data_IF_944035577981
#
_entry.id   IF_944035577981
#
_cell.length_a   1.000
_cell.length_b   1.000
_cell.length_c   1.000
_cell.angle_alpha   90.00
_cell.angle_beta   90.00
_cell.angle_gamma   90.00
#
_symmetry.space_group_name_H-M   'P 1'
#
loop_
_entity.id
_entity.type
_entity.pdbx_description
1 polymer ?
#
# COMPACT_ATOMS: atom_id res chain seq x y z
N UNK A 1 -2.11 -2.93 -4.50
CA UNK A 1 -1.74 -1.30 -4.82
C UNK A 1 -0.98 -1.10 -5.74
N UNK A 2 -0.53 -0.42 -6.23
CA UNK A 2 0.57 0.16 -7.12
C UNK A 2 1.98 1.38 -6.61
N UNK A 3 2.72 1.53 -7.02
CA UNK A 3 3.63 2.60 -6.66
C UNK A 3 4.26 2.97 -7.74
N UNK A 4 4.79 4.37 -7.97
CA UNK A 4 5.56 4.69 -9.32
C UNK A 4 7.13 5.76 -9.13
N UNK A 5 7.29 6.12 -9.86
CA UNK A 5 8.66 6.41 -9.59
C UNK A 5 8.73 7.58 -10.88
N UNK A 6 9.43 9.06 -11.10
CA UNK A 6 9.71 9.44 -12.24
C UNK A 6 11.23 10.00 -11.59
N UNK A 7 11.88 10.24 -13.09
CA UNK A 7 12.91 11.02 -13.00
C UNK A 7 13.52 11.90 -14.35
N UNK A 8 14.13 12.90 -13.60
CA UNK A 8 15.10 13.67 -14.98
C UNK A 8 16.19 13.56 -14.70
N UNK A 9 17.15 13.54 -16.12
CA UNK A 9 18.90 13.92 -15.64
C UNK A 9 19.37 14.47 -16.55
N UNK A 10 20.13 15.69 -16.56
CA UNK A 10 20.57 16.12 -17.68
C UNK A 10 21.40 15.15 -18.98
N UNK A 11 22.18 14.05 -18.45
CA UNK A 11 22.32 12.89 -19.06
C UNK A 11 21.85 11.68 -19.48
N UNK A 12 21.27 10.74 -18.61
CA UNK A 12 20.43 9.50 -18.57
C UNK A 12 19.55 9.30 -17.34
N UNK A 13 18.22 9.41 -17.38
CA UNK A 13 17.53 8.88 -16.18
C UNK A 13 17.68 7.34 -15.80
N UNK A 14 17.49 6.40 -16.88
CA UNK A 14 17.05 5.16 -16.93
C UNK A 14 17.74 4.22 -15.68
N UNK A 15 19.32 4.52 -15.31
CA UNK A 15 19.52 3.98 -14.09
C UNK A 15 18.72 4.44 -12.69
N UNK A 16 18.20 5.53 -12.60
CA UNK A 16 17.64 5.50 -11.54
C UNK A 16 16.30 5.60 -11.97
N UNK A 17 15.39 5.43 -13.20
CA UNK A 17 14.07 5.04 -13.22
C UNK A 17 13.93 3.99 -12.52
N UNK A 18 15.17 2.72 -13.81
CA UNK A 18 14.91 1.05 -12.94
C UNK A 18 15.26 0.78 -11.68
N UNK A 19 15.71 1.41 -10.61
CA UNK A 19 15.93 1.38 -9.19
C UNK A 19 14.70 1.79 -8.39
N UNK A 20 14.35 3.26 -8.74
CA UNK A 20 13.30 3.97 -8.05
C UNK A 20 12.17 3.03 -8.22
N UNK A 21 11.87 2.38 -9.58
CA UNK A 21 10.54 1.76 -9.69
C UNK A 21 10.93 0.65 -8.80
N UNK A 22 11.69 -0.39 -9.17
CA UNK A 22 12.77 -1.68 -8.41
C UNK A 22 12.51 -1.34 -6.93
N UNK A 23 12.73 -0.51 -6.18
CA UNK A 23 12.46 -0.26 -4.91
C UNK A 23 10.63 0.17 -4.33
N UNK A 24 9.49 -0.11 -5.32
CA UNK A 24 8.08 0.28 -5.05
C UNK A 24 7.72 -1.85 -5.36
N UNK A 25 8.56 -2.55 -5.98
CA UNK A 25 8.13 -4.00 -5.61
C UNK A 25 7.59 -4.53 -4.34
N UNK A 26 7.49 -3.82 -3.56
CA UNK A 26 6.77 -4.78 -2.11
C UNK A 26 5.42 -3.92 -2.13
N UNK A 27 4.72 -3.27 -3.11
CA UNK A 27 3.45 -2.62 -3.17
C UNK A 27 2.80 -2.94 -4.23
N UNK A 28 3.46 -3.96 -5.52
CA UNK A 28 2.61 -4.70 -6.65
C UNK A 28 3.68 -5.50 -6.78
N UNK A 29 2.61 -6.95 -7.83
CA UNK A 29 3.53 -8.30 -8.11
C UNK A 29 3.02 -8.75 -9.16
N UNK A 30 2.23 -7.73 -10.35
CA UNK A 30 1.37 -8.39 -11.31
C UNK A 30 2.46 -8.06 -12.85
N UNK A 31 2.62 -6.27 -12.62
CA UNK A 31 2.64 -6.05 -14.22
C UNK A 31 3.70 -4.80 -13.55
N UNK A 32 4.88 -4.85 -14.01
CA UNK A 32 5.75 -3.24 -13.92
C UNK A 32 5.46 -2.43 -15.40
N UNK A 33 6.28 -1.46 -15.53
CA UNK A 33 6.55 -0.78 -16.92
C UNK A 33 7.50 0.11 -16.62
N UNK A 34 8.16 1.12 -17.64
CA UNK A 34 9.04 2.13 -17.53
C UNK A 34 8.61 2.64 -19.13
N UNK A 35 8.47 3.82 -19.15
CA UNK A 35 8.90 4.84 -20.37
C UNK A 35 9.47 6.00 -20.04
N UNK A 36 10.44 6.35 -21.12
CA UNK A 36 11.52 7.53 -20.87
C UNK A 36 11.40 8.68 -22.51
N UNK A 37 11.71 9.08 -22.46
CA UNK A 37 11.47 10.04 -23.54
C UNK A 37 12.93 10.99 -23.48
N UNK A 38 13.47 10.60 -24.35
CA UNK A 38 14.68 11.23 -25.56
C UNK A 38 14.32 12.64 -26.15
N UNK A 39 15.08 13.84 -25.99
CA UNK A 39 14.56 14.39 -27.55
C UNK A 39 15.33 14.57 -28.67
N UNK A 40 16.22 13.09 -29.04
CA UNK A 40 16.89 13.09 -30.19
C UNK A 40 15.78 11.59 -30.79
N UNK A 41 15.71 10.71 -29.58
CA UNK A 41 14.84 9.18 -30.15
C UNK A 41 13.28 9.11 -30.11
N UNK A 42 13.23 10.70 -29.38
CA UNK A 42 10.86 10.29 -28.73
C UNK A 42 11.00 9.20 -27.49
N UNK A 43 9.97 8.73 -27.58
CA UNK A 43 9.43 8.09 -26.43
C UNK A 43 9.88 6.95 -27.02
N UNK A 44 10.43 5.89 -25.63
CA UNK A 44 10.16 4.15 -25.36
C UNK A 44 9.67 3.68 -24.26
N UNK A 45 9.12 2.69 -24.13
CA UNK A 45 8.10 2.03 -23.53
C UNK A 45 8.48 0.91 -23.30
N UNK A 46 8.39 0.11 -22.32
CA UNK A 46 8.59 -1.36 -21.70
C UNK A 46 7.64 -1.71 -20.59
N UNK A 47 6.92 -3.23 -21.24
CA UNK A 47 6.09 -3.19 -19.53
C UNK A 47 5.85 -4.68 -19.54
N UNK A 48 6.17 -5.25 -18.26
CA UNK A 48 6.13 -6.74 -18.36
C UNK A 48 5.32 -7.24 -17.39
N UNK A 49 4.89 -8.41 -17.42
CA UNK A 49 4.12 -9.37 -16.24
C UNK A 49 5.90 -9.59 -15.23
N UNK A 50 5.98 -9.66 -14.25
CA UNK A 50 6.40 -9.90 -13.13
C UNK A 50 6.13 -10.68 -12.02
N UNK A 51 4.73 -11.11 -12.33
CA UNK A 51 4.24 -12.92 -11.74
C UNK A 51 5.63 -13.75 -11.33
N UNK A 52 5.92 -13.98 -12.30
CA UNK A 52 6.92 -15.59 -12.73
C UNK A 52 8.25 -15.01 -12.07
N UNK A 53 8.55 -13.30 -12.12
CA UNK A 53 10.01 -13.07 -12.27
C UNK A 53 10.28 -12.02 -11.42
N UNK A 54 10.76 -11.63 -10.42
CA UNK A 54 11.34 -10.14 -10.07
C UNK A 54 11.39 -9.04 -11.05
N UNK A 55 10.84 -7.54 -10.77
CA UNK A 55 11.58 -6.72 -11.58
C UNK A 55 12.75 -6.66 -12.52
N UNK A 56 14.04 -6.40 -11.80
CA UNK A 56 15.08 -6.38 -11.91
C UNK A 56 15.56 -7.44 -12.55
N UNK A 57 14.85 -8.51 -12.88
CA UNK A 57 15.33 -9.92 -13.76
C UNK A 57 14.40 -9.32 -15.28
N UNK A 58 13.11 -8.97 -15.06
CA UNK A 58 12.20 -8.59 -16.35
C UNK A 58 12.96 -7.53 -17.11
N UNK A 59 13.83 -6.42 -16.46
CA UNK A 59 13.59 -5.26 -16.96
C UNK A 59 15.32 -5.11 -17.18
N UNK A 60 16.54 -5.94 -17.13
CA UNK A 60 17.45 -6.10 -17.52
C UNK A 60 18.03 -5.64 -18.88
N UNK A 61 17.14 -6.54 -19.64
CA UNK A 61 17.36 -6.08 -21.07
C UNK A 61 16.84 -4.28 -20.90
N UNK A 62 16.05 -3.71 -20.83
CA UNK A 62 15.59 -2.81 -21.00
C UNK A 62 16.28 -1.93 -20.53
N UNK A 63 16.89 -1.72 -19.16
CA UNK A 63 17.80 -0.93 -18.28
C UNK A 63 19.21 -0.85 -19.16
N UNK A 64 19.38 -1.65 -20.14
CA UNK A 64 20.70 -1.60 -20.93
C UNK A 64 20.45 -0.98 -22.05
N UNK A 65 19.49 -1.28 -22.94
CA UNK A 65 19.22 -0.64 -24.18
C UNK A 65 18.19 0.75 -24.00
N UNK A 66 17.82 1.15 -23.20
CA UNK A 66 16.28 2.18 -23.01
C UNK A 66 17.33 3.57 -23.01
N UNK A 67 17.02 4.66 -23.72
CA UNK A 67 17.76 5.93 -22.73
C UNK A 67 16.78 6.85 -23.04
N UNK A 68 17.09 8.01 -22.02
CA UNK A 68 16.19 9.42 -22.19
C UNK A 68 16.65 9.96 -21.16
N UNK A 69 16.33 11.35 -21.07
CA UNK A 69 17.00 12.14 -19.83
C UNK A 69 15.79 12.51 -19.13
N UNK A 70 14.45 12.01 -19.08
CA UNK A 70 13.21 12.23 -18.48
C UNK A 70 12.58 10.90 -18.56
N UNK A 71 11.76 10.36 -17.24
CA UNK A 71 11.36 9.22 -17.57
C UNK A 71 10.41 8.80 -16.29
N UNK A 72 9.17 7.82 -16.61
CA UNK A 72 8.29 7.34 -15.55
C UNK A 72 8.08 5.87 -15.81
N UNK A 73 7.80 5.71 -14.34
CA UNK A 73 7.40 3.62 -14.35
C UNK A 73 6.93 3.71 -12.83
N UNK A 74 6.53 2.62 -12.76
CA UNK A 74 5.52 1.95 -11.99
C UNK A 74 5.28 0.62 -12.13
N UNK A 75 5.05 0.05 -10.00
CA UNK A 75 4.57 -1.70 -10.07
C UNK A 75 3.22 -1.41 -10.12
N UNK A 76 2.62 -2.13 -10.25
CA UNK A 76 1.04 -2.39 -10.38
C UNK A 76 0.65 -3.83 -10.30
N UNK A 77 -0.73 -4.12 -9.60
CA UNK A 77 -1.53 -5.12 -9.00
C UNK A 77 -2.66 -5.64 -10.57
N UNK A 78 -2.73 -4.47 -10.59
CA UNK A 78 -4.14 -4.48 -11.98
C UNK A 78 -3.54 -4.43 -13.29
N UNK A 79 -3.49 -3.00 -13.79
CA UNK A 79 -3.51 -2.73 -15.24
C UNK A 79 -1.84 -2.68 -15.63
N UNK A 80 -1.40 -2.58 -16.85
CA UNK A 80 -0.66 -2.78 -17.79
C UNK A 80 -0.61 -1.20 -17.68
N UNK A 81 0.66 -0.41 -17.57
CA UNK A 81 1.10 1.18 -17.67
C UNK A 81 2.71 1.55 -17.36
N UNK A 82 3.39 2.28 -17.76
CA UNK A 82 2.79 3.44 -17.82
C UNK A 82 1.87 2.94 -19.71
N UNK A 83 1.00 4.06 -19.86
CA UNK A 83 0.27 4.27 -21.38
C UNK A 83 0.52 5.28 -22.41
N UNK A 84 0.74 4.89 -23.05
CA UNK A 84 1.79 5.86 -23.89
C UNK A 84 0.86 6.16 -25.15
N UNK A 85 0.33 7.51 -25.13
CA UNK A 85 -0.80 8.48 -25.61
C UNK A 85 -0.36 9.33 -26.98
N UNK A 86 -1.21 9.30 -27.62
CA UNK A 86 -1.32 10.54 -28.87
C UNK A 86 -2.20 11.24 -28.70
N UNK A 87 -1.99 12.12 -28.33
CA UNK A 87 -3.85 13.22 -28.40
C UNK A 87 -3.20 14.82 -28.73
N UNK A 88 -4.06 15.67 -29.03
CA UNK A 88 -4.35 17.18 -28.75
C UNK A 88 -3.33 17.62 -28.11
N UNK A 89 -2.93 17.27 -27.03
CA UNK A 89 -1.69 17.45 -26.02
C UNK A 89 -0.29 16.91 -26.66
N UNK A 90 0.00 16.58 -27.71
CA UNK A 90 0.89 16.34 -27.88
C UNK A 90 1.10 14.43 -27.74
N UNK A 91 2.16 13.71 -27.79
CA UNK A 91 2.64 12.44 -26.86
C UNK A 91 2.74 12.53 -25.57
N UNK A 92 2.61 12.30 -25.24
CA UNK A 92 2.44 11.74 -23.74
C UNK A 92 2.55 10.38 -22.87
N UNK A 93 3.56 9.96 -21.89
CA UNK A 93 2.86 8.95 -21.52
C UNK A 93 2.49 8.91 -19.66
N UNK A 94 1.65 8.09 -19.23
CA UNK A 94 0.78 8.60 -18.18
C UNK A 94 0.82 7.18 -17.24
N UNK A 95 1.27 7.14 -15.79
CA UNK A 95 0.67 6.01 -14.85
C UNK A 95 0.39 6.67 -13.99
N UNK A 96 -0.69 6.38 -13.14
CA UNK A 96 -1.43 6.47 -12.34
C UNK A 96 -1.88 5.64 -11.32
N UNK A 97 -1.86 5.61 -9.67
CA UNK A 97 -1.94 5.05 -8.38
C UNK A 97 -3.53 5.66 -7.60
N UNK A 98 -4.33 4.55 -7.62
CA UNK A 98 -6.05 4.84 -7.18
C UNK A 98 -6.85 3.78 -7.05
N UNK A 99 -7.89 4.27 -7.57
CA UNK A 99 -9.05 3.28 -7.24
C UNK A 99 -9.92 4.52 -7.72
N UNK A 100 -10.93 4.34 -9.33
CA UNK A 100 -12.16 4.51 -9.81
C UNK A 100 -13.17 3.86 -9.44
N UNK A 101 -14.42 4.48 -9.03
CA UNK A 101 -15.23 3.98 -8.06
C UNK A 101 -15.99 3.64 -8.87
N UNK A 102 -16.60 4.86 -9.79
CA UNK A 102 -17.22 5.35 -10.71
C UNK A 102 -16.91 5.61 -12.25
N UNK A 103 -16.24 4.38 -12.50
CA UNK A 103 -15.75 4.59 -13.86
C UNK A 103 -16.69 4.27 -14.93
N UNK A 104 -17.70 3.19 -14.68
CA UNK A 104 -18.49 3.20 -15.83
C UNK A 104 -19.53 4.21 -15.73
N UNK A 105 -19.97 5.16 -15.59
CA UNK A 105 -20.65 6.49 -14.90
C UNK A 105 -19.33 7.65 -16.17
N UNK A 106 -18.02 7.39 -15.63
CA UNK A 106 -17.76 8.30 -16.58
C UNK A 106 -17.26 7.90 -17.62
N UNK A 107 -17.19 6.26 -17.99
CA UNK A 107 -16.85 5.57 -19.29
C UNK A 107 -18.37 6.05 -20.11
N UNK A 108 -19.57 5.82 -19.91
CA UNK A 108 -20.54 6.75 -20.55
C UNK A 108 -20.48 7.74 -21.15
N UNK A 109 -19.48 9.50 -20.13
CA UNK A 109 -19.12 10.37 -20.77
C UNK A 109 -18.67 11.16 -21.80
N UNK A 110 -17.41 9.78 -21.65
CA UNK A 110 -16.15 10.19 -22.48
C UNK A 110 -16.72 9.38 -23.92
N UNK A 111 -17.20 8.61 -23.75
CA UNK A 111 -17.44 7.65 -25.13
C UNK A 111 -18.23 8.33 -25.59
N UNK A 112 -19.39 9.40 -25.09
CA UNK A 112 -20.37 10.15 -25.66
C UNK A 112 -19.53 11.42 -26.59
N UNK A 113 -18.09 11.53 -26.31
CA UNK A 113 -17.26 12.57 -26.78
C UNK A 113 -16.75 11.72 -28.08
N UNK A 114 -16.69 10.75 -28.25
CA UNK A 114 -16.23 9.89 -29.15
C UNK A 114 -14.68 9.28 -28.67
N UNK A 115 -14.50 9.39 -27.87
CA UNK A 115 -13.49 8.35 -27.20
C UNK A 115 -13.64 7.06 -27.41
N UNK A 116 -11.95 6.50 -27.30
CA UNK A 116 -11.76 4.99 -28.01
C UNK A 116 -10.97 4.59 -27.04
N UNK A 117 -11.25 2.96 -26.58
CA UNK A 117 -10.00 2.24 -25.53
C UNK A 117 -9.57 1.39 -26.41
N UNK A 118 -8.39 0.96 -25.97
CA UNK A 118 -7.49 -0.32 -26.58
C UNK A 118 -6.72 -1.13 -25.24
N UNK A 119 -6.51 -0.45 -24.27
CA UNK A 119 -5.67 -1.14 -23.09
C UNK A 119 -6.87 -2.37 -22.48
N UNK A 120 -7.64 -3.12 -23.47
CA UNK A 120 -8.70 -3.75 -22.58
C UNK A 120 -7.87 -5.34 -22.18
N UNK A 121 -8.18 -5.26 -20.90
CA UNK A 121 -7.96 -6.61 -20.23
C UNK A 121 -9.36 -6.99 -19.23
N UNK A 122 -9.39 -8.71 -20.35
CA UNK A 122 -10.94 -9.62 -20.08
C UNK A 122 -12.09 -8.85 -20.22
N UNK A 123 -12.05 -8.15 -20.77
CA UNK A 123 -13.43 -7.05 -21.32
C UNK A 123 -13.78 -5.93 -20.54
N UNK A 124 -12.27 -5.42 -19.57
CA UNK A 124 -12.35 -4.52 -18.57
C UNK A 124 -11.88 -3.24 -19.34
N UNK A 125 -11.54 -1.93 -19.16
CA UNK A 125 -11.34 -0.75 -19.73
C UNK A 125 -10.05 -0.67 -18.72
N UNK A 126 -8.90 -0.53 -19.34
CA UNK A 126 -7.99 0.03 -18.20
C UNK A 126 -7.58 0.92 -17.39
N UNK A 127 -7.98 1.63 -16.46
CA UNK A 127 -8.43 3.10 -15.43
C UNK A 127 -7.41 3.99 -15.95
N UNK A 128 -6.26 3.67 -16.14
CA UNK A 128 -5.31 4.83 -16.47
C UNK A 128 -5.75 5.27 -17.90
N UNK A 129 -5.97 4.47 -19.07
CA UNK A 129 -6.59 5.27 -20.19
C UNK A 129 -7.87 5.68 -19.79
N UNK A 130 -8.16 5.63 -18.78
CA UNK A 130 -9.49 5.89 -18.89
C UNK A 130 -9.27 7.66 -18.22
N UNK A 131 -8.71 7.61 -17.01
CA UNK A 131 -7.98 9.04 -16.81
C UNK A 131 -7.43 9.60 -17.91
N UNK A 132 -6.51 8.85 -18.97
CA UNK A 132 -5.69 9.96 -20.01
C UNK A 132 -6.94 10.80 -21.01
N UNK A 133 -7.90 9.79 -21.34
CA UNK A 133 -8.94 10.37 -21.59
C UNK A 133 -10.22 11.11 -21.06
N UNK A 134 -10.04 11.13 -19.60
CA UNK A 134 -10.33 12.28 -19.20
C UNK A 134 -9.99 13.73 -19.10
N UNK A 135 -8.13 13.07 -19.26
CA UNK A 135 -7.74 14.83 -19.28
C UNK A 135 -7.49 15.15 -20.59
N UNK A 136 -7.89 14.14 -21.90
CA UNK A 136 -7.77 15.04 -23.39
C UNK A 136 -9.22 15.88 -23.44
N UNK A 137 -10.14 15.63 -22.59
CA UNK A 137 -11.98 16.42 -22.58
C UNK A 137 -11.38 18.02 -22.42
N UNK A 138 -10.25 18.31 -21.78
CA UNK A 138 -9.47 19.65 -21.75
C UNK A 138 -8.84 20.05 -22.79
N UNK A 139 -8.42 21.89 -22.91
CA UNK A 139 -7.67 21.98 -23.83
C UNK A 139 -5.96 22.17 -23.33
N UNK A 140 -5.58 21.91 -21.84
CA UNK A 140 -4.27 21.67 -21.53
C UNK A 140 -4.51 20.40 -20.18
N UNK A 141 -3.18 20.40 -20.03
CA UNK A 141 -2.93 19.31 -18.73
C UNK A 141 -3.20 19.85 -17.57
N UNK A 142 -2.99 21.31 -17.11
CA UNK A 142 -3.65 21.05 -16.08
C UNK A 142 -5.04 21.29 -15.63
N UNK A 143 -5.72 21.96 -16.76
CA UNK A 143 -7.25 21.83 -16.48
C UNK A 143 -8.12 20.35 -16.76
N UNK A 144 -7.29 19.48 -17.71
CA UNK A 144 -7.29 18.14 -17.54
C UNK A 144 -7.08 17.32 -16.41
N UNK A 145 -6.07 17.81 -15.71
CA UNK A 145 -5.63 16.92 -14.04
C UNK A 145 -6.48 17.21 -12.81
N UNK A 146 -7.07 18.47 -12.93
CA UNK A 146 -8.03 19.18 -12.16
C UNK A 146 -9.74 18.28 -12.46
N UNK A 147 -9.63 18.30 -13.98
CA UNK A 147 -10.79 17.81 -13.75
C UNK A 147 -11.03 16.26 -13.82
N UNK A 148 -10.13 15.46 -13.69
CA UNK A 148 -9.72 14.21 -13.41
C UNK A 148 -10.10 13.71 -11.64
N UNK A 149 -9.00 14.85 -11.33
CA UNK A 149 -9.68 14.88 -9.46
C UNK A 149 -10.71 15.26 -9.36
N UNK A 150 -11.26 16.38 -9.97
CA UNK A 150 -13.13 16.56 -9.59
C UNK A 150 -13.85 15.17 -9.53
N UNK A 151 -13.84 14.71 -11.02
CA UNK A 151 -15.17 13.81 -11.41
C UNK A 151 -14.82 11.88 -11.14
N UNK A 152 -13.08 11.78 -10.91
CA UNK A 152 -13.31 10.07 -9.87
C UNK A 152 -13.71 10.79 -8.74
N UNK A 153 -14.32 9.56 -8.39
CA UNK A 153 -14.94 9.16 -7.10
C UNK A 153 -13.63 7.67 -6.43
N UNK A 154 -13.04 8.38 -5.30
CA UNK A 154 -11.99 7.16 -5.07
C UNK A 154 -10.87 8.21 -4.50
N UNK A 155 -9.87 7.56 -5.49
CA UNK A 155 -8.67 8.34 -5.32
C UNK A 155 -7.78 8.36 -6.49
N UNK A 156 -6.94 9.36 -6.57
CA UNK A 156 -6.02 9.48 -7.78
C UNK A 156 -4.86 10.23 -8.01
N UNK A 157 -3.76 9.56 -7.77
CA UNK A 157 -2.12 10.16 -7.79
C UNK A 157 -2.05 9.75 -9.40
N UNK A 158 -0.95 10.49 -9.75
CA UNK A 158 -0.54 10.12 -11.28
C UNK A 158 1.09 11.28 -11.53
N UNK A 159 1.73 10.44 -12.95
CA UNK A 159 2.78 11.10 -13.27
C UNK A 159 2.40 11.11 -14.67
N UNK A 160 3.06 12.07 -15.33
CA UNK A 160 2.87 12.17 -16.44
C UNK A 160 4.10 12.81 -17.26
N UNK A 161 4.36 12.21 -17.74
CA UNK A 161 5.91 12.35 -18.80
C UNK A 161 5.43 12.91 -20.43
N UNK A 162 5.68 14.24 -20.65
CA UNK A 162 5.92 14.93 -21.65
C UNK A 162 6.81 15.37 -22.25
N UNK A 163 7.47 15.79 -23.42
CA UNK A 163 8.63 16.38 -23.71
C UNK A 163 9.59 17.96 -23.51
N UNK A 164 8.66 18.46 -22.30
CA UNK A 164 8.36 19.23 -21.98
C UNK A 164 8.61 19.34 -20.24
N UNK A 165 9.04 17.85 -19.52
CA UNK A 165 8.97 17.91 -18.24
C UNK A 165 7.76 16.85 -17.77
N UNK A 166 7.85 16.48 -16.61
CA UNK A 166 7.22 15.57 -15.93
C UNK A 166 6.11 16.44 -14.83
N UNK A 167 5.14 16.71 -15.31
CA UNK A 167 3.49 16.45 -14.16
C UNK A 167 3.20 15.31 -12.96
N UNK A 168 3.38 15.80 -11.97
CA UNK A 168 3.24 14.81 -10.96
C UNK A 168 1.78 15.31 -10.40
N UNK A 169 0.88 15.13 -9.86
CA UNK A 169 -0.43 15.40 -9.58
C UNK A 169 -1.25 14.66 -7.83
N UNK A 170 -0.71 15.02 -7.11
CA UNK A 170 -1.34 14.29 -6.35
C UNK A 170 -3.04 14.14 -5.69
N UNK A 171 -3.05 12.97 -5.17
CA UNK A 171 -4.89 12.81 -5.07
C UNK A 171 -5.52 14.02 -3.93
N UNK A 172 -6.52 14.33 -5.12
CA UNK A 172 -7.34 15.48 -4.23
C UNK A 172 -7.76 15.73 -3.12
N UNK A 173 -7.53 14.77 -2.19
CA UNK A 173 -7.67 14.72 -0.57
C UNK A 173 -6.38 14.20 -0.02
N UNK A 174 -5.12 14.04 -1.04
CA UNK A 174 -3.85 13.67 -0.57
C UNK A 174 -3.81 12.13 0.05
N UNK A 175 -4.66 11.26 -0.16
CA UNK A 175 -5.05 10.29 0.29
C UNK A 175 -3.71 9.05 -0.02
N UNK A 176 -3.00 8.83 -0.71
CA UNK A 176 -1.54 8.39 -1.00
C UNK A 176 -0.36 10.15 -1.49
N UNK A 177 0.98 9.68 -0.63
CA UNK A 177 2.03 10.32 -0.95
C UNK A 177 2.55 10.74 -2.24
N UNK A 178 3.30 11.41 -2.84
CA UNK A 178 4.21 12.15 -3.45
C UNK A 178 5.11 13.02 -3.19
N UNK A 179 6.33 12.41 -3.05
CA UNK A 179 7.43 13.30 -2.61
C UNK A 179 8.62 13.38 -3.80
N UNK A 180 8.89 14.94 -3.51
CA UNK A 180 10.15 14.98 -4.36
C UNK A 180 11.20 14.91 -4.07
N UNK A 181 12.53 14.24 -4.86
CA UNK A 181 13.82 14.33 -4.34
C UNK A 181 14.73 15.11 -5.48
N UNK A 182 15.52 15.59 -4.52
CA UNK A 182 16.55 16.56 -5.41
C UNK A 182 17.89 15.96 -5.88
N UNK A 183 18.50 16.03 -7.02
CA UNK A 183 20.14 15.95 -6.87
C UNK A 183 20.89 16.63 -7.77
N UNK A 184 22.47 16.59 -8.00
CA UNK A 184 22.71 18.21 -8.68
C UNK A 184 22.36 17.60 -10.23
N UNK A 185 21.72 16.84 -10.63
CA UNK A 185 21.26 16.89 -12.72
C UNK A 185 20.08 17.08 -12.34
N UNK A 186 19.49 16.69 -11.68
CA UNK A 186 17.84 16.22 -11.94
C UNK A 186 16.89 16.07 -10.39
N UNK A 187 15.73 16.31 -10.68
CA UNK A 187 14.48 15.69 -9.92
C UNK A 187 13.73 14.58 -9.82
N UNK A 188 13.38 13.86 -9.01
CA UNK A 188 13.12 12.84 -8.98
C UNK A 188 11.12 12.77 -8.20
N UNK A 189 10.27 12.23 -8.90
CA UNK A 189 9.37 12.10 -8.02
C UNK A 189 8.57 10.63 -7.44
N UNK A 190 8.20 10.46 -6.68
CA UNK A 190 8.46 8.55 -6.09
C UNK A 190 6.95 8.67 -4.82
N UNK A 191 6.67 7.34 -5.22
CA UNK A 191 5.24 7.49 -4.24
C UNK A 191 5.73 7.07 -2.33
N UNK A 192 7.64 6.32 -2.45
CA UNK A 192 7.82 6.09 -1.23
C UNK A 192 9.90 7.28 -1.00
N UNK A 193 9.94 7.81 -0.23
CA UNK A 193 10.94 8.41 0.02
C UNK A 193 12.46 8.23 0.09
N UNK A 194 12.38 6.54 0.71
CA UNK A 194 12.96 5.38 1.01
C UNK A 194 13.78 5.59 -0.93
N UNK A 195 13.53 5.18 -1.97
CA UNK A 195 13.46 5.03 -2.74
C UNK A 195 14.51 5.78 -3.79
N UNK A 196 14.26 7.17 -3.54
CA UNK A 196 15.56 7.66 -3.98
C UNK A 196 16.52 8.56 -3.46
N UNK A 197 16.20 7.79 -1.71
CA UNK A 197 17.50 8.44 -1.14
C UNK A 197 19.09 7.92 -1.28
N UNK A 198 18.96 6.00 -1.20
CA UNK A 198 20.04 5.03 -2.09
C UNK A 198 20.72 5.97 -3.90
N UNK A 199 19.78 6.40 -4.41
CA UNK A 199 20.10 6.90 -5.98
C UNK A 199 20.77 8.24 -5.72
N UNK A 200 20.89 8.92 -4.39
CA UNK A 200 21.53 10.01 -4.26
C UNK A 200 20.86 10.94 -4.33
N UNK A 201 19.90 11.02 -4.27
CA UNK A 201 18.97 12.56 -4.27
C UNK A 201 18.65 12.77 -2.51
N UNK A 202 18.35 13.96 -2.75
CA UNK A 202 18.19 14.67 -1.10
C UNK A 202 16.55 14.51 -1.11
N UNK A 203 16.26 15.00 -0.35
CA UNK A 203 14.60 15.42 0.24
C UNK A 203 14.69 16.66 -0.11
N UNK A 204 13.50 16.63 -1.16
CA UNK A 204 13.53 18.40 -1.82
C UNK A 204 11.91 18.79 -0.80
N UNK A 205 10.68 17.79 -1.04
CA UNK A 205 9.28 18.29 -0.67
C UNK A 205 8.53 17.20 -1.05
N UNK A 206 7.53 17.32 0.18
CA UNK A 206 6.32 16.39 -0.28
C UNK A 206 4.85 17.27 -0.98
N UNK A 207 4.13 16.73 -1.88
CA UNK A 207 3.23 17.73 -2.93
C UNK A 207 1.79 17.18 -1.70
N UNK A 208 1.25 18.51 -1.36
CA UNK A 208 0.04 18.76 -0.70
C UNK A 208 -1.16 18.04 -1.60
N UNK A 209 -2.31 17.67 -0.55
CA UNK A 209 -3.43 17.42 -1.64
C UNK A 209 -4.15 18.69 -2.31
N UNK A 210 -4.41 17.12 -3.72
CA UNK A 210 -4.95 18.08 -4.89
C UNK A 210 -3.80 18.83 -5.50
N UNK A 211 -2.30 18.93 -5.31
CA UNK A 211 -1.46 19.88 -6.01
C UNK A 211 -0.55 19.23 -7.30
N UNK A 212 -0.54 20.13 -7.95
CA UNK A 212 -0.07 19.94 -9.64
C UNK A 212 1.22 20.58 -9.54
N UNK A 213 2.36 19.81 -10.12
CA UNK A 213 3.43 20.21 -9.91
C UNK A 213 3.90 19.74 -11.45
N UNK A 214 5.02 20.76 -12.02
CA UNK A 214 5.82 19.98 -13.12
C UNK A 214 7.44 20.08 -13.01
N UNK A 215 7.86 19.41 -13.20
CA UNK A 215 9.90 19.19 -13.14
C UNK A 215 10.09 19.07 -14.41
N UNK A 216 11.37 19.49 -14.87
CA UNK A 216 12.17 19.16 -15.77
C UNK A 216 13.58 18.57 -14.46
N UNK A 217 14.72 18.73 -15.62
CA UNK A 217 16.17 18.57 -15.23
C UNK A 217 16.73 20.23 -14.33
N UNK A 218 16.09 20.97 -14.86
CA UNK A 218 16.49 22.44 -14.25
C UNK A 218 15.38 22.92 -13.30
N UNK A 219 14.04 22.59 -12.95
CA UNK A 219 13.39 23.24 -11.90
C UNK A 219 12.24 22.23 -11.22
N UNK A 220 11.24 22.97 -10.52
CA UNK A 220 10.33 22.31 -10.17
C UNK A 220 9.64 23.25 -10.16
N UNK A 221 7.92 23.45 -10.96
CA UNK A 221 7.42 24.62 -10.63
C UNK A 221 6.04 23.94 -10.34
N UNK A 222 5.19 24.73 -9.70
CA UNK A 222 3.74 24.21 -9.08
C UNK A 222 3.07 24.85 -10.26
N UNK A 223 1.96 24.25 -10.24
CA UNK A 223 0.92 24.88 -11.34
C UNK A 223 -0.20 25.32 -10.43
N UNK A 224 -0.50 24.10 -9.72
CA UNK A 224 -1.98 24.13 -9.10
C UNK A 224 -1.52 23.80 -7.65
N UNK A 225 -1.88 25.32 -6.47
CA UNK A 225 -1.32 24.64 -5.33
C UNK A 225 -2.12 23.73 -4.35
N UNK A 226 -1.78 23.14 -3.64
CA UNK A 226 -2.66 22.42 -2.30
C UNK A 226 -4.02 23.06 -1.93
N UNK A 227 -4.55 21.77 -1.77
CA UNK A 227 -5.71 22.03 -1.06
C UNK A 227 -5.53 21.64 0.64
N UNK A 228 -6.73 22.42 1.11
CA UNK A 228 -6.86 22.56 2.99
C UNK A 228 -7.33 21.25 3.62
N UNK A 229 -7.78 20.37 2.88
CA UNK A 229 -8.08 19.04 3.49
C UNK A 229 -7.16 17.75 2.87
N UNK A 230 -6.92 17.28 3.95
CA UNK A 230 -6.35 15.50 4.24
C UNK A 230 -6.99 15.18 4.33
N UNK A 231 -6.61 13.90 3.86
CA UNK A 231 -7.25 12.43 4.51
C UNK A 231 -6.11 11.49 3.72
N UNK A 232 -4.81 11.73 4.20
CA UNK A 232 -4.02 10.40 4.50
C UNK A 232 -4.05 8.97 4.77
N UNK A 233 -3.64 8.04 3.93
CA UNK A 233 -4.23 6.57 4.36
C UNK A 233 -3.19 6.56 5.66
N UNK A 234 -4.30 6.65 6.70
CA UNK A 234 -3.28 5.80 8.16
C UNK A 234 -2.30 4.10 8.13
N UNK A 235 -2.89 3.57 6.79
CA UNK A 235 -2.66 2.27 6.87
C UNK A 235 -1.52 2.48 6.02
N UNK A 236 -0.98 3.28 5.30
CA UNK A 236 0.48 3.81 5.00
C UNK A 236 1.64 3.16 5.89
N UNK A 237 1.34 3.64 7.21
CA UNK A 237 2.12 3.48 8.28
C UNK A 237 2.04 2.00 9.27
N UNK A 238 0.75 1.55 9.08
CA UNK A 238 0.67 0.63 9.76
C UNK A 238 1.52 -0.49 8.64
N UNK A 239 0.92 -0.97 7.69
CA UNK A 239 1.78 -1.84 6.82
C UNK A 239 2.37 -1.48 5.61
N UNK A 240 1.54 -1.00 5.00
CA UNK A 240 2.03 -0.41 3.21
C UNK A 240 3.07 0.03 2.89
N UNK A 241 3.46 1.15 3.72
CA UNK A 241 5.11 1.79 3.58
C UNK A 241 6.15 0.98 4.39
N UNK A 242 7.20 1.72 3.38
CA UNK A 242 8.84 0.60 3.46
C UNK A 242 9.05 1.39 4.87
N UNK A 243 9.54 0.56 5.42
CA UNK A 243 10.35 1.15 7.20
C UNK A 243 10.74 2.21 7.25
N UNK A 244 12.05 2.56 6.44
CA UNK A 244 12.68 3.81 6.05
C UNK A 244 12.20 4.77 5.29
N UNK A 245 10.67 4.38 4.71
CA UNK A 245 9.87 5.70 4.26
C UNK A 245 9.43 6.48 5.58
N UNK A 246 9.28 7.62 5.34
CA UNK A 246 8.33 9.10 5.94
C UNK A 246 7.42 9.27 5.12
N UNK A 247 6.26 10.06 5.08
CA UNK A 247 5.16 10.55 5.07
C UNK A 247 4.61 11.58 5.67
N UNK A 248 4.53 12.88 5.59
CA UNK A 248 4.08 14.19 6.13
C UNK A 248 4.92 14.34 7.04
N UNK A 249 6.23 14.15 7.14
CA UNK A 249 7.31 13.88 7.99
C UNK A 249 7.67 13.15 9.32
N UNK A 250 6.02 12.15 9.16
CA UNK A 250 6.29 11.14 10.25
C UNK A 250 7.13 9.77 9.62
N UNK A 251 7.86 8.89 10.15
CA UNK A 251 9.00 7.91 9.71
C UNK A 251 7.55 6.67 10.10
N UNK A 252 7.70 5.73 9.08
CA UNK A 252 7.14 4.26 9.17
C UNK A 252 7.52 3.63 10.70
N UNK A 253 8.99 3.47 10.87
CA UNK A 253 9.33 2.95 11.54
C UNK A 253 8.89 3.31 12.84
N UNK A 254 9.32 4.06 12.78
CA UNK A 254 9.26 5.16 14.60
C UNK A 254 7.81 5.05 14.69
N UNK A 255 6.40 5.16 13.72
CA UNK A 255 5.13 5.37 14.09
C UNK A 255 4.83 3.51 14.67
N UNK A 256 5.98 2.73 14.10
CA UNK A 256 5.21 1.15 14.24
C UNK A 256 6.08 1.00 15.99
N UNK A 257 6.65 1.75 15.81
CA UNK A 257 7.73 1.50 17.29
C UNK A 257 6.60 2.23 18.58
N UNK A 258 6.04 3.81 18.06
CA UNK A 258 5.12 4.18 19.25
C UNK A 258 3.73 3.33 19.20
N UNK A 259 3.24 2.49 18.41
CA UNK A 259 2.05 1.53 18.14
C UNK A 259 2.48 0.95 18.92
N UNK A 260 3.35 0.11 18.82
CA UNK A 260 3.87 -1.33 19.59
C UNK A 260 3.53 -0.71 21.51
N UNK A 261 4.50 0.60 21.19
CA UNK A 261 4.26 1.36 22.92
C UNK A 261 3.45 1.38 23.57
N UNK A 262 2.13 1.97 22.76
CA UNK A 262 0.53 2.08 23.15
C UNK A 262 0.38 0.96 23.48
N UNK A 263 0.06 0.04 22.31
CA UNK A 263 -0.30 -1.40 23.05
C UNK A 263 -0.01 -1.98 24.14
N UNK A 264 1.04 -1.93 24.48
CA UNK A 264 1.65 -2.25 25.60
C UNK A 264 1.36 -1.88 27.11
N UNK A 265 1.35 -0.14 26.82
CA UNK A 265 0.58 0.52 27.91
C UNK A 265 -0.80 0.15 28.57
N UNK A 266 -1.66 -0.54 27.25
CA UNK A 266 -3.16 -0.65 27.11
C UNK A 266 -3.15 -2.23 27.78
N UNK A 267 -1.86 -3.07 27.82
CA UNK A 267 -1.81 -4.65 28.61
C UNK A 267 -1.37 -4.81 30.07
N UNK A 268 -1.08 -3.38 30.51
CA UNK A 268 -0.17 -3.21 31.60
C UNK A 268 -1.26 -4.05 32.61
N UNK A 269 -2.92 -3.95 32.52
CA UNK A 269 -4.19 -4.05 33.33
C UNK A 269 -4.34 -5.87 33.26
N UNK A 270 -3.75 -6.11 32.13
CA UNK A 270 -4.30 -7.39 31.88
C UNK A 270 -3.59 -8.68 32.42
N UNK A 271 -3.92 -9.48 32.95
CA UNK A 271 -3.53 -10.96 33.47
C UNK A 271 -3.22 -11.66 32.36
N UNK A 272 -2.53 -11.26 31.76
CA UNK A 272 -1.40 -11.81 30.25
C UNK A 272 -0.14 -11.61 30.23
N UNK A 273 0.45 -12.55 31.11
CA UNK A 273 1.63 -12.64 31.40
C UNK A 273 2.98 -13.44 30.25
N UNK A 274 2.77 -13.06 28.93
CA UNK A 274 3.79 -13.97 28.13
C UNK A 274 5.55 -13.86 28.41
N UNK A 275 5.61 -15.34 28.23
CA UNK A 275 7.48 -15.25 28.26
C UNK A 275 8.48 -14.36 27.45
N UNK A 276 8.04 -14.01 25.94
CA UNK A 276 8.36 -13.49 25.41
C UNK A 276 7.07 -12.60 24.38
N UNK A 277 7.70 -11.56 23.81
CA UNK A 277 7.20 -10.84 22.68
C UNK A 277 7.08 -11.37 20.90
N UNK A 278 6.92 -11.42 20.41
CA UNK A 278 7.27 -11.52 18.71
C UNK A 278 6.51 -10.86 17.29
N UNK A 279 6.88 -10.61 16.82
CA UNK A 279 6.49 -10.09 15.45
C UNK A 279 6.20 -10.96 14.56
N UNK A 280 5.01 -10.82 13.48
CA UNK A 280 5.44 -11.81 12.10
C UNK A 280 5.87 -10.92 11.40
N UNK A 281 6.89 -11.88 10.97
CA UNK A 281 7.85 -10.82 9.86
C UNK A 281 7.20 -10.85 8.61
N UNK A 282 7.25 -9.86 7.92
CA UNK A 282 8.50 -8.58 8.38
C UNK A 282 6.97 -7.63 9.10
N UNK A 283 6.04 -7.31 8.75
CA UNK A 283 5.15 -6.12 9.33
C UNK A 283 4.73 -6.20 10.61
N UNK A 284 4.85 -7.21 11.48
CA UNK A 284 4.43 -7.17 13.21
C UNK A 284 5.91 -6.54 13.72
N UNK A 285 7.02 -6.72 12.73
CA UNK A 285 8.85 -6.75 13.76
C UNK A 285 8.42 -5.77 14.42
N UNK A 286 8.29 -4.34 13.60
CA UNK A 286 8.52 -2.88 14.17
C UNK A 286 8.11 -2.67 15.19
N UNK A 287 6.48 -2.62 15.38
CA UNK A 287 5.35 -2.85 16.37
C UNK A 287 5.92 -3.92 17.51
N UNK A 288 6.25 -4.68 17.45
CA UNK A 288 6.78 -5.76 18.80
C UNK A 288 7.91 -5.52 19.00
N UNK A 289 8.88 -4.89 18.71
CA UNK A 289 10.04 -4.05 19.42
C UNK A 289 9.51 -2.75 20.39
N UNK A 290 8.40 -2.36 19.16
CA UNK A 290 8.26 -1.10 20.52
C UNK A 290 6.96 -1.57 21.97
N UNK A 291 6.62 -2.07 21.73
CA UNK A 291 5.72 -3.10 22.62
C UNK A 291 6.62 -3.89 23.60
N UNK A 292 7.95 -4.56 23.15
CA UNK A 292 8.94 -4.86 23.64
C UNK A 292 9.58 -4.29 24.99
N UNK A 293 10.03 -3.32 24.04
CA UNK A 293 10.91 -1.84 25.10
C UNK A 293 9.89 -1.08 26.48
N UNK A 294 8.70 -1.19 25.77
CA UNK A 294 7.43 -0.45 26.55
C UNK A 294 7.36 -1.61 27.97
N UNK A 295 7.41 -2.99 27.34
CA UNK A 295 6.70 -3.51 28.52
C UNK A 295 7.51 -4.28 29.51
N UNK A 296 9.17 -4.33 28.90
CA UNK A 296 9.93 -4.58 29.35
C UNK A 296 10.06 -6.24 29.10
N UNK A 297 9.09 -7.06 28.81
CA UNK A 297 9.24 -8.32 28.21
C UNK A 297 10.13 -8.71 26.84
N UNK A 298 10.86 -9.91 26.94
CA UNK A 298 11.89 -9.79 26.21
C UNK A 298 11.21 -9.87 24.44
N UNK A 299 11.96 -9.30 23.59
CA UNK A 299 11.44 -9.53 22.39
C UNK A 299 12.28 -11.10 22.05
N UNK A 300 11.68 -11.95 21.01
CA UNK A 300 12.11 -13.03 20.29
C UNK A 300 11.84 -13.42 19.08
N UNK A 301 12.27 -14.27 18.60
CA UNK A 301 12.20 -14.63 17.10
C UNK A 301 11.62 -16.13 17.08
N UNK A 302 10.70 -16.59 17.58
CA UNK A 302 10.52 -17.80 17.70
C UNK A 302 9.73 -18.61 16.18
N UNK A 303 10.14 -17.55 15.12
CA UNK A 303 10.42 -18.68 13.77
C UNK A 303 10.56 -17.50 12.97
N UNK A 304 11.36 -17.38 11.56
CA UNK A 304 12.09 -16.87 11.05
C UNK A 304 11.45 -16.99 9.69
N UNK A 305 11.20 -16.06 8.26
CA UNK A 305 11.13 -16.13 7.40
C UNK A 305 12.35 -16.53 6.58
N UNK A 306 11.76 -17.19 5.58
CA UNK A 306 12.54 -18.18 4.68
C UNK A 306 12.86 -17.18 3.71
N UNK A 307 13.98 -16.72 3.09
CA UNK A 307 14.41 -15.20 2.42
C UNK A 307 14.12 -16.14 1.45
N UNK A 308 15.27 -16.89 0.58
CA UNK A 308 15.06 -17.35 -0.54
C UNK A 308 13.47 -18.08 -1.10
N UNK A 309 12.49 -16.78 -1.29
CA UNK A 309 11.20 -16.95 -1.50
C UNK A 309 11.31 -17.71 -3.05
N UNK A 310 10.38 -19.09 -3.15
CA UNK A 310 10.00 -19.29 -4.33
C UNK A 310 8.94 -17.85 -5.01
N UNK A 311 9.20 -18.17 -6.69
CA UNK A 311 8.47 -17.53 -7.04
C UNK A 311 7.09 -17.63 -6.77
N UNK A 312 6.10 -16.78 -7.01
CA UNK A 312 4.52 -17.28 -6.87
C UNK A 312 4.07 -18.02 -7.96
N UNK A 313 4.98 -18.28 -8.89
CA UNK A 313 4.55 -18.91 -10.48
C UNK A 313 4.38 -20.59 -9.57
N UNK A 314 5.14 -21.01 -8.78
CA UNK A 314 5.56 -22.16 -8.11
C UNK A 314 4.43 -22.41 -6.89
N UNK A 315 3.36 -21.83 -7.27
CA UNK A 315 2.00 -22.29 -6.12
C UNK A 315 1.35 -23.42 -6.81
N UNK A 316 1.37 -24.57 -6.56
CA UNK A 316 1.00 -25.93 -6.94
C UNK A 316 -0.52 -25.48 -7.32
N UNK A 317 -1.17 -26.25 -7.79
CA UNK A 317 -2.78 -26.11 -8.39
C UNK A 317 -3.42 -27.53 -7.24
N UNK A 318 -2.58 -28.18 -6.22
CA UNK A 318 -3.10 -29.18 -5.55
C UNK A 318 -2.95 -28.52 -3.65
N UNK A 319 -4.16 -28.87 -3.35
CA UNK A 319 -3.93 -27.84 -1.60
C UNK A 319 -3.06 -28.74 -0.74
N UNK A 320 -2.70 -29.70 -0.54
CA UNK A 320 -1.70 -30.78 0.20
C UNK A 320 -0.43 -29.80 -0.33
N UNK A 321 -0.10 -29.71 -1.51
CA UNK A 321 1.14 -28.53 -1.65
C UNK A 321 1.65 -27.49 -1.25
N UNK A 322 0.31 -26.71 -1.69
CA UNK A 322 0.11 -25.08 -1.32
C UNK A 322 -0.07 -25.42 0.22
N UNK A 323 -0.58 -26.25 1.18
CA UNK A 323 -0.13 -26.20 2.61
C UNK A 323 1.29 -26.84 2.96
N UNK A 324 1.78 -27.41 2.14
CA UNK A 324 3.64 -27.38 2.10
C UNK A 324 4.10 -26.31 2.40
N UNK A 325 4.21 -25.49 0.86
CA UNK A 325 4.47 -24.36 0.41
C UNK A 325 4.06 -23.57 1.57
N UNK A 326 3.03 -23.16 2.30
CA UNK A 326 2.83 -22.20 3.22
C UNK A 326 3.62 -22.58 4.42
N UNK A 327 3.55 -23.58 5.16
CA UNK A 327 5.00 -23.97 5.97
C UNK A 327 5.99 -23.81 5.89
N UNK A 328 6.79 -23.94 4.75
CA UNK A 328 8.00 -23.95 4.28
C UNK A 328 8.79 -22.16 4.86
N UNK A 329 7.32 -21.14 4.54
CA UNK A 329 8.10 -19.74 4.30
C UNK A 329 8.29 -19.28 6.30
N UNK A 330 7.70 -20.23 7.09
CA UNK A 330 8.23 -20.06 8.41
C UNK A 330 8.73 -21.22 9.04
N UNK A 331 10.53 -20.96 9.81
CA UNK A 331 11.17 -21.69 9.95
C UNK A 331 10.62 -22.03 11.45
N UNK A 332 10.69 -22.41 12.04
CA UNK A 332 10.59 -22.70 13.58
C UNK A 332 11.65 -22.95 14.31
N UNK A 333 11.94 -21.55 15.30
CA UNK A 333 13.36 -22.22 17.05
C UNK A 333 12.39 -22.87 17.41
N UNK A 334 12.65 -24.35 17.63
CA UNK A 334 12.40 -24.95 18.90
C UNK A 334 12.73 -24.29 20.21
N UNK A 335 13.73 -24.18 20.56
CA UNK A 335 13.71 -23.52 22.11
C UNK A 335 13.38 -22.06 22.25
N UNK A 336 12.93 -21.62 21.29
CA UNK A 336 12.12 -20.41 21.66
C UNK A 336 10.71 -20.60 21.38
N UNK A 337 9.82 -22.04 21.49
CA UNK A 337 8.78 -21.78 21.50
C UNK A 337 8.21 -23.36 22.35
N UNK A 338 9.05 -24.11 22.42
CA UNK A 338 8.28 -25.13 23.20
C UNK A 338 8.32 -24.58 25.06
N UNK A 339 7.15 -25.07 25.68
CA UNK A 339 7.00 -24.78 26.84
C UNK A 339 6.55 -23.10 27.06
N UNK A 340 6.72 -22.39 25.87
CA UNK A 340 6.51 -21.10 25.71
C UNK A 340 5.18 -20.31 25.82
N UNK A 341 5.01 -19.66 26.88
CA UNK A 341 3.78 -18.16 26.33
C UNK A 341 4.29 -17.15 25.23
N UNK A 342 3.57 -17.17 23.98
CA UNK A 342 4.06 -16.26 23.23
C UNK A 342 3.29 -14.83 23.01
N UNK A 343 3.44 -13.90 23.17
CA UNK A 343 2.73 -12.73 22.79
C UNK A 343 3.26 -12.40 21.10
N UNK A 344 2.33 -12.52 20.31
CA UNK A 344 2.36 -12.22 18.82
C UNK A 344 1.88 -10.88 18.38
N UNK A 345 2.86 -10.01 17.50
CA UNK A 345 2.21 -8.92 17.59
C UNK A 345 1.98 -9.08 15.77
N UNK A 346 1.17 -8.67 15.03
CA UNK A 346 1.22 -8.38 13.67
C UNK A 346 0.57 -6.73 13.15
N UNK A 347 1.04 -6.70 11.74
CA UNK A 347 -0.22 -5.35 11.80
C UNK A 347 -1.64 -5.38 11.48
N UNK A 348 -2.05 -6.45 11.17
CA UNK A 348 -3.44 -6.46 10.96
C UNK A 348 -4.01 -7.92 10.86
N UNK A 349 -5.60 -7.85 11.16
CA UNK A 349 -6.13 -9.36 10.53
C UNK A 349 -7.26 -9.16 9.84
N UNK A 350 -6.64 -9.85 8.22
CA UNK A 350 -7.89 -9.39 7.22
C UNK A 350 -8.80 -10.38 6.79
N UNK A 351 -8.35 -11.95 6.47
CA UNK A 351 -9.19 -13.16 6.75
C UNK A 351 -8.53 -13.82 7.94
N UNK A 352 -7.43 -13.87 8.63
CA UNK A 352 -7.70 -14.60 9.44
C UNK A 352 -6.69 -16.00 9.58
N UNK A 353 -6.83 -16.62 7.64
CA UNK A 353 -5.94 -18.02 7.41
C UNK A 353 -4.76 -17.53 7.49
N UNK A 354 -4.29 -16.86 7.32
CA UNK A 354 -2.51 -17.15 7.67
C UNK A 354 -2.23 -17.12 8.99
N UNK A 355 -3.10 -15.68 9.71
CA UNK A 355 -2.33 -16.02 11.10
C UNK A 355 -2.81 -17.61 12.27
N UNK A 356 -4.02 -18.39 11.96
CA UNK A 356 -4.60 -19.20 11.97
C UNK A 356 -3.62 -20.21 11.85
N UNK A 357 -3.09 -20.44 10.36
CA UNK A 357 -1.86 -21.61 10.17
C UNK A 357 -0.62 -21.54 10.93
N UNK A 358 -0.57 -20.27 11.20
CA UNK A 358 0.75 -19.90 12.07
C UNK A 358 0.67 -20.12 13.82
N UNK A 359 -0.49 -19.58 14.13
CA UNK A 359 -1.04 -20.34 15.55
C UNK A 359 -0.78 -21.76 15.79
N UNK A 360 -1.36 -22.47 15.08
CA UNK A 360 -1.32 -24.34 14.72
C UNK A 360 -0.23 -24.22 14.50
N UNK A 361 0.49 -23.98 14.21
CA UNK A 361 2.02 -24.23 13.89
C UNK A 361 2.84 -24.12 14.95
N UNK A 362 2.47 -22.98 15.64
CA UNK A 362 3.35 -22.69 16.50
C UNK A 362 2.74 -23.98 18.07
N UNK A 363 1.73 -23.80 18.05
CA UNK A 363 0.98 -25.23 19.27
C UNK A 363 1.97 -26.69 18.68
N UNK A 364 1.65 -26.78 17.53
CA UNK A 364 2.32 -28.11 17.02
C UNK A 364 4.09 -28.52 17.45
N UNK A 365 4.38 -26.89 17.02
CA UNK A 365 6.04 -26.97 17.84
C UNK A 365 6.06 -26.99 19.45
N UNK A 366 5.06 -26.84 20.06
CA UNK A 366 5.33 -27.05 21.54
C UNK A 366 4.43 -25.85 22.18
N UNK A 367 4.41 -24.80 21.77
CA UNK A 367 3.99 -23.48 22.63
C UNK A 367 2.65 -24.05 23.67
N UNK A 368 2.92 -22.91 24.53
CA UNK A 368 2.08 -23.28 25.83
C UNK A 368 0.24 -22.33 25.79
N UNK A 369 0.99 -21.22 25.19
CA UNK A 369 -0.29 -20.66 24.67
C UNK A 369 0.26 -19.18 23.90
N UNK A 370 -0.56 -18.80 22.95
CA UNK A 370 -0.03 -17.97 21.99
C UNK A 370 -1.39 -16.92 22.09
N UNK A 371 -0.83 -15.62 22.33
CA UNK A 371 -1.59 -14.17 22.75
C UNK A 371 -1.33 -13.41 21.67
N UNK A 372 -2.34 -12.58 20.71
CA UNK A 372 -2.25 -12.48 19.41
C UNK A 372 -2.96 -10.41 19.77
N UNK A 373 -1.80 -9.74 19.39
CA UNK A 373 -2.28 -8.20 19.54
C UNK A 373 -2.15 -7.74 17.94
N UNK A 374 -3.31 -7.72 17.40
CA UNK A 374 -3.03 -6.92 16.19
C UNK A 374 -2.74 -5.20 16.35
N UNK A 375 -1.74 -4.53 15.45
CA UNK A 375 -0.89 -3.47 15.43
C UNK A 375 -2.55 -2.27 15.34
N UNK A 376 -3.81 -2.95 14.65
CA UNK A 376 -4.50 -1.73 13.69
C UNK A 376 -5.97 -2.22 14.83
N UNK A 377 -6.99 -1.48 14.81
CA UNK A 377 -8.40 -2.23 14.65
C UNK A 377 -9.15 -2.75 14.14
N UNK A 378 -9.79 -3.90 14.64
CA UNK A 378 -10.72 -4.72 13.41
C UNK A 378 -10.86 -4.10 12.37
N UNK A 379 -10.76 -4.76 10.94
CA UNK A 379 -11.11 -4.03 9.90
C UNK A 379 -12.42 -4.36 9.59
N UNK A 380 -13.56 -3.55 9.47
CA UNK A 380 -14.71 -3.23 9.13
C UNK A 380 -15.52 -3.33 8.09
N UNK A 381 -14.58 -2.18 6.82
CA UNK A 381 -14.77 -1.63 5.63
C UNK A 381 -14.22 -2.07 5.24
N UNK A 382 -14.41 -2.27 3.42
CA UNK A 382 -13.49 -2.51 2.73
C UNK A 382 -13.10 -1.55 1.95
N UNK A 383 -12.07 -0.83 1.69
CA UNK A 383 -11.33 0.14 0.93
C UNK A 383 -11.95 0.52 -0.14
N UNK A 384 -12.69 2.32 0.15
CA UNK A 384 -13.50 2.84 -0.85
C UNK A 384 -12.29 3.72 -2.08
N UNK A 385 -10.71 3.63 -1.39
CA UNK A 385 -10.19 4.82 -1.86
C UNK A 385 -8.87 3.99 -2.17
N UNK A 386 -8.34 3.05 -2.27
CA UNK A 386 -7.04 2.18 -2.59
C UNK A 386 -7.27 0.72 -3.00
N UNK A 387 -6.94 0.48 -4.20
CA UNK A 387 -6.80 -1.19 -4.05
C UNK A 387 -6.06 -2.00 -3.65
N UNK A 388 -6.05 -2.00 -2.28
CA UNK A 388 -5.22 -2.73 -1.70
C UNK A 388 -5.39 -4.11 -1.43
N UNK A 389 -6.50 -4.62 -0.91
CA UNK A 389 -7.19 -5.93 -1.64
C UNK A 389 -7.58 -6.50 -2.93
N UNK A 390 -6.98 -7.87 -3.41
CA UNK A 390 -7.53 -8.22 -4.30
C UNK A 390 -9.23 -8.39 -3.79
N UNK A 391 -9.68 -8.46 -2.84
CA UNK A 391 -11.09 -9.23 -2.10
C UNK A 391 -12.09 -7.77 -3.28
N UNK A 392 -13.19 -8.78 -3.73
CA UNK A 392 -14.11 -8.27 -4.42
C UNK A 392 -15.08 -8.05 -3.96
N UNK A 393 -14.79 -9.19 -2.59
CA UNK A 393 -16.24 -9.14 -1.38
C UNK A 393 -15.73 -8.84 -0.10
N UNK A 394 -16.29 -7.76 0.75
CA UNK A 394 -16.42 -7.26 1.87
C UNK A 394 -16.57 -8.55 2.80
N UNK A 395 -17.13 -9.62 2.38
CA UNK A 395 -17.08 -10.66 3.24
C UNK A 395 -16.01 -11.79 3.35
N UNK A 396 -14.71 -11.37 2.44
CA UNK A 396 -12.98 -12.00 2.64
C UNK A 396 -12.70 -11.32 4.02
N UNK A 397 -13.38 -10.06 5.02
CA UNK A 397 -12.68 -9.93 5.94
C UNK A 397 -13.20 -10.45 7.11
N UNK A 398 -12.68 -11.24 8.03
CA UNK A 398 -12.83 -11.86 9.15
C UNK A 398 -14.03 -11.59 9.94
N UNK A 399 -14.36 -10.67 10.69
CA UNK A 399 -14.91 -9.24 11.21
C UNK A 399 -16.35 -9.34 10.15
N UNK A 400 -16.43 -8.89 9.20
CA UNK A 400 -18.04 -9.24 8.48
C UNK A 400 -18.44 -10.71 8.29
N UNK A 401 -17.40 -11.60 8.51
CA UNK A 401 -18.18 -12.85 8.73
C UNK A 401 -18.55 -13.48 9.72
N UNK A 402 -18.13 -12.87 10.94
CA UNK A 402 -18.17 -13.10 12.40
C UNK A 402 -19.52 -11.89 12.20
N UNK A 403 -19.54 -10.79 12.45
CA UNK A 403 -20.70 -10.17 12.61
C UNK A 403 -21.91 -11.01 11.67
N UNK A 404 -21.62 -11.54 10.52
CA UNK A 404 -22.74 -11.61 10.16
C UNK A 404 -23.15 -12.87 10.66
N UNK A 405 -22.00 -14.29 10.88
CA UNK A 405 -22.77 -15.10 12.32
C UNK A 405 -23.73 -14.64 13.22
N UNK A 406 -22.81 -13.74 14.07
CA UNK A 406 -23.80 -13.01 15.31
C UNK A 406 -25.13 -12.48 14.95
N UNK A 407 -25.54 -11.69 13.92
CA UNK A 407 -26.40 -10.83 13.78
C UNK A 407 -27.63 -11.75 12.86
N UNK A 408 -27.14 -13.30 12.13
CA UNK A 408 -27.73 -13.42 11.62
C UNK A 408 -28.18 -13.13 9.86
N UNK A 409 -27.57 -12.01 9.52
CA UNK A 409 -27.84 -11.25 8.56
C UNK A 409 -27.11 -10.40 7.94
N UNK A 410 -26.82 -10.14 7.15
CA UNK A 410 -25.84 -8.93 6.28
C UNK A 410 -25.62 -7.58 7.34
N UNK A 411 -24.83 -7.42 7.88
CA UNK A 411 -24.69 -5.76 8.68
C UNK A 411 -25.39 -4.68 7.86
N UNK A 412 -25.47 -3.76 8.86
CA UNK A 412 -26.15 -2.53 7.68
C UNK A 412 -24.96 -1.11 8.60
N UNK A 413 -24.98 -0.34 7.69
CA UNK A 413 -23.88 0.55 8.56
C UNK A 413 -24.38 0.90 9.88
N UNK A 414 -24.70 1.00 10.47
CA UNK A 414 -25.60 1.48 12.08
C UNK A 414 -24.87 0.01 12.89
N UNK A 415 -25.15 -1.03 12.57
CA UNK A 415 -24.64 -2.31 13.26
C UNK A 415 -23.36 -2.17 13.24
N UNK A 416 -22.86 -1.73 12.41
CA UNK A 416 -21.14 -1.85 11.72
C UNK A 416 -20.09 -1.01 13.04
N UNK A 417 -20.96 0.40 12.83
CA UNK A 417 -20.58 1.34 13.75
C UNK A 417 -20.89 0.97 15.35
N UNK A 418 -21.65 0.13 15.67
CA UNK A 418 -21.70 -0.86 17.06
C UNK A 418 -20.68 -1.64 17.24
N UNK A 419 -20.27 -2.00 16.38
CA UNK A 419 -18.66 -3.27 16.24
C UNK A 419 -17.51 -2.00 16.02
N UNK A 420 -17.38 -1.16 15.43
CA UNK A 420 -16.55 -0.35 15.87
C UNK A 420 -15.86 0.37 17.10
N UNK A 421 -16.98 0.10 17.71
CA UNK A 421 -17.10 0.70 19.34
C UNK A 421 -16.25 0.06 20.02
N UNK A 422 -14.79 -0.24 20.84
CA UNK A 422 -14.30 -1.14 21.78
C UNK A 422 -15.10 -1.31 22.84
N UNK A 423 -15.55 -0.18 23.25
CA UNK A 423 -16.65 0.19 24.69
C UNK A 423 -18.06 -0.87 24.75
N UNK A 424 -18.12 -1.13 23.21
CA UNK A 424 -19.62 -1.65 23.08
C UNK A 424 -19.54 -3.68 23.24
N UNK A 425 -20.55 -4.33 23.93
CA UNK A 425 -20.73 -5.67 23.73
C UNK A 425 -20.52 -6.20 22.62
N UNK A 426 -21.20 -5.55 21.64
CA UNK A 426 -21.09 -6.26 20.35
C UNK A 426 -19.68 -6.34 20.06
N UNK A 427 -18.87 -5.53 20.50
CA UNK A 427 -17.48 -5.59 19.80
C UNK A 427 -16.89 -6.14 20.60
N UNK A 428 -16.87 -6.64 21.64
CA UNK A 428 -16.41 -7.67 22.74
C UNK A 428 -17.16 -9.02 21.90
N UNK A 429 -17.97 -9.90 22.05
CA UNK A 429 -18.42 -10.76 21.12
C UNK A 429 -17.80 -11.36 20.02
N UNK A 430 -17.84 -10.29 19.37
CA UNK A 430 -16.70 -10.27 18.02
C UNK A 430 -15.31 -10.43 18.12
N UNK A 431 -14.98 -10.12 18.94
CA UNK A 431 -13.33 -10.40 19.67
C UNK A 431 -13.45 -11.74 20.11
N UNK A 432 -14.09 -11.96 21.02
CA UNK A 432 -14.34 -13.17 21.35
C UNK A 432 -14.80 -14.64 20.56
N UNK A 433 -15.42 -14.57 19.59
CA UNK A 433 -15.98 -15.17 18.36
C UNK A 433 -14.49 -15.66 16.99
N UNK A 434 -14.02 -14.33 17.20
CA UNK A 434 -12.34 -14.55 16.25
C UNK A 434 -11.05 -15.24 17.15
N UNK A 435 -11.51 -14.79 18.39
CA UNK A 435 -10.29 -15.36 19.17
C UNK A 435 -10.32 -16.91 19.33
N UNK A 436 -11.93 -17.71 19.55
CA UNK A 436 -11.90 -18.78 19.53
C UNK A 436 -11.73 -19.62 17.93
N UNK A 437 -12.27 -18.97 16.92
CA UNK A 437 -12.30 -18.80 15.33
C UNK A 437 -10.62 -19.13 15.10
N UNK A 438 -9.72 -18.77 15.52
CA UNK A 438 -8.37 -18.95 15.09
C UNK A 438 -7.34 -19.48 16.15
N UNK A 439 -7.89 -20.29 17.44
CA UNK A 439 -7.68 -20.32 18.45
C UNK A 439 -6.34 -19.72 18.70
N UNK A 440 -6.32 -19.02 19.19
CA UNK A 440 -6.09 -17.99 20.09
C UNK A 440 -5.73 -17.95 21.37
N UNK A 441 -4.98 -18.01 22.21
CA UNK A 441 -5.04 -18.24 23.67
C UNK A 441 -5.74 -16.47 24.47
N UNK A 442 -5.28 -15.37 23.65
CA UNK A 442 -6.38 -14.71 23.51
C UNK A 442 -6.06 -13.17 22.34
N UNK A 443 -7.43 -12.61 22.22
CA UNK A 443 -7.02 -11.63 21.29
C UNK A 443 -7.32 -10.13 21.99
N UNK A 444 -5.96 -9.46 21.79
CA UNK A 444 -7.19 -7.63 21.54
C UNK A 444 -6.47 -6.97 20.63
N UNK A 445 -7.49 -6.32 19.84
CA UNK A 445 -6.83 -5.33 19.11
C UNK A 445 -6.75 -3.95 19.68
N UNK A 446 -5.64 -3.14 18.50
CA UNK A 446 -5.42 -1.62 18.96
C UNK A 446 -6.86 -0.65 19.22
N UNK A 447 -6.28 0.45 19.59
CA UNK A 447 -7.56 1.07 19.39
C UNK A 447 -7.16 2.69 18.66
N UNK A 448 -8.38 2.70 18.29
CA UNK A 448 -8.18 3.66 16.84
C UNK A 448 -7.77 5.22 17.69
N UNK A 449 -7.76 5.41 18.63
CA UNK A 449 -7.82 6.79 19.32
C UNK A 449 -6.26 6.50 19.59
N UNK A 450 -5.44 5.30 20.19
CA UNK A 450 -4.10 5.19 20.33
C UNK A 450 -3.42 5.29 18.78
N UNK A 451 -3.70 3.99 17.92
CA UNK A 451 -3.09 4.16 16.62
C UNK A 451 -3.12 5.82 15.91
N UNK A 452 -4.35 6.93 16.27
CA UNK A 452 -4.16 7.83 15.74
C UNK A 452 -2.61 8.50 16.75
N UNK A 453 -3.10 8.54 17.95
CA UNK A 453 -1.55 9.12 18.54
C UNK A 453 -0.73 8.67 17.98
N UNK A 454 -0.42 7.76 17.67
CA UNK A 454 0.53 7.18 17.39
C UNK A 454 1.58 7.33 15.92
N UNK A 455 0.76 8.00 15.19
CA UNK A 455 0.78 8.51 13.90
C UNK A 455 1.67 10.32 14.18
N UNK A 456 0.72 10.76 14.81
CA UNK A 456 1.14 12.27 15.88
C UNK A 456 0.59 13.04 14.74
N UNK A 457 0.02 13.40 13.78
CA UNK A 457 -0.98 13.84 13.02
C UNK A 457 -2.22 14.45 13.41
N UNK A 458 -2.55 15.34 13.03
CA UNK A 458 -4.11 16.01 13.54
C UNK A 458 -4.93 14.81 12.95
N UNK A 459 -5.61 14.15 13.59
CA UNK A 459 -6.85 13.35 13.25
C UNK A 459 -7.87 13.49 11.90
N UNK A 460 -7.85 14.44 11.81
CA UNK A 460 -8.66 15.43 10.75
C UNK A 460 -8.42 15.10 9.21
N UNK A 461 -6.64 14.65 8.83
CA UNK A 461 -6.06 14.64 8.28
C UNK A 461 -5.75 12.89 7.53
N UNK A 462 -5.92 12.33 9.47
CA UNK A 462 -6.01 10.89 8.62
C UNK A 462 -7.54 10.34 7.55
N UNK A 463 -7.02 9.10 7.26
CA UNK A 463 -8.23 8.13 6.44
C UNK A 463 -8.24 7.19 7.46
N UNK A 464 -8.97 6.96 8.11
CA UNK A 464 -9.83 5.80 9.03
C UNK A 464 -10.87 4.99 8.71
N UNK A 465 -11.01 4.79 7.18
CA UNK A 465 -12.70 4.43 6.82
C UNK A 465 -12.25 3.04 7.08
N UNK A 466 -11.50 2.28 6.58
CA UNK A 466 -11.10 0.68 6.87
C UNK A 466 -11.73 0.09 8.60
N UNK A 467 -11.87 1.08 9.30
CA UNK A 467 -11.80 0.50 10.70
C UNK A 467 -13.34 1.12 11.55
N UNK A 468 -13.96 2.45 11.00
CA UNK A 468 -14.66 3.15 11.25
C UNK A 468 -15.83 3.59 10.19
N UNK A 469 -15.75 3.57 9.00
CA UNK A 469 -16.76 4.03 8.34
C UNK A 469 -16.82 5.13 7.66
N UNK A 470 -15.75 6.11 8.46
CA UNK A 470 -16.26 7.55 8.37
C UNK A 470 -15.35 7.90 7.14
N UNK A 471 -16.00 9.24 6.09
CA UNK A 471 -15.30 9.69 5.36
C UNK A 471 -14.45 11.29 5.54
#
# INVERSE_FOLDING_TARGET
MGGFFGATSREDCVFDLFFGVDYHSHLGTRRAGMAVYDPETGFDKAIHNIENAPFRTKFTSESQTMHGTMGIGCISDYEAQPILVRSQHGTFAITTVGKINNADEILKTVISHNAHFFEMQNGEINPTELVAAIINQKDNFIDGIRFAQEIVEGSLSMLILTPKGIYAARDKLGRTPIVLGKKSDGFCASFESFAYLNLGYQDYRELGPGEIVVFDTESVRMLVAPGKKMKICTFLWVYYGYPSSSYEGISVEQMRYNCGRLLAKRDKDDDVHPDTVAGVPDSGTAHAIGYANESGIPYSRPFIKYTPTWPRSFMPTHQSKRDLIAKMKLIPVHDLIDGKSLLLIDDSIVRGTQLRETTEFLYASGAKEVHIRPACPPLLFGCKYLNFSRSTSEMELITRRVIRELEGCDPDYDTLCEYANPDSEKYQKMVDRICELQHFTSLRYHRLDDLIESVGIDPECLCTYCWDGKE
#
